data_IF_617842308948
#
_entry.id   IF_617842308948
#
_cell.length_a   1.000
_cell.length_b   1.000
_cell.length_c   1.000
_cell.angle_alpha   90.00
_cell.angle_beta   90.00
_cell.angle_gamma   90.00
#
_symmetry.space_group_name_H-M   'P 1'
#
loop_
_entity.id
_entity.type
_entity.pdbx_description
1 polymer ?
#
# COMPACT_ATOMS: atom_id res chain seq x y z
N UNK A 1 -4.74 24.92 12.55
CA UNK A 1 -5.05 24.20 10.94
C UNK A 1 -3.81 22.98 11.31
N UNK A 2 -3.56 21.34 10.98
CA UNK A 2 -3.13 20.54 11.32
C UNK A 2 -2.82 19.91 9.78
N UNK A 3 -1.25 19.71 9.93
CA UNK A 3 -0.54 19.57 8.83
C UNK A 3 -0.38 17.98 8.64
N UNK A 4 -0.56 17.32 7.27
CA UNK A 4 -0.61 15.95 7.86
C UNK A 4 0.60 15.84 7.29
N UNK A 5 1.88 14.85 8.02
CA UNK A 5 3.08 14.63 7.12
C UNK A 5 3.03 13.38 6.25
N UNK A 6 2.79 13.05 4.94
CA UNK A 6 3.08 12.16 4.39
C UNK A 6 4.06 11.96 3.55
N UNK A 7 4.58 10.85 4.08
CA UNK A 7 5.67 9.74 3.51
C UNK A 7 6.14 8.97 2.98
N UNK A 8 7.40 8.54 1.74
CA UNK A 8 6.82 7.26 1.13
C UNK A 8 7.69 6.06 1.87
N UNK A 9 7.60 4.95 1.58
CA UNK A 9 8.19 3.90 2.47
C UNK A 9 8.16 2.78 0.97
N UNK A 10 9.68 2.28 0.97
CA UNK A 10 9.39 1.43 -0.11
C UNK A 10 9.64 0.03 0.74
N UNK A 11 10.37 -0.31 1.34
CA UNK A 11 9.94 -1.51 2.33
C UNK A 11 9.32 -1.29 3.44
N UNK A 12 9.50 -2.69 4.14
CA UNK A 12 8.79 -2.73 5.83
C UNK A 12 9.69 -1.62 7.12
N UNK A 13 10.87 -1.86 6.32
CA UNK A 13 11.90 -1.37 7.35
C UNK A 13 11.74 0.75 7.03
N UNK A 14 12.24 0.86 5.86
CA UNK A 14 11.60 2.04 5.56
C UNK A 14 9.92 2.58 5.88
N UNK A 15 8.62 1.99 5.95
CA UNK A 15 7.64 2.56 6.49
C UNK A 15 7.88 2.75 8.02
N UNK A 16 8.34 1.53 8.99
CA UNK A 16 8.66 2.06 10.18
C UNK A 16 9.51 3.01 10.64
N UNK A 17 10.33 3.38 10.03
CA UNK A 17 11.54 4.55 10.21
C UNK A 17 10.48 5.88 9.64
N UNK A 18 9.54 5.88 8.87
CA UNK A 18 8.95 6.83 8.37
C UNK A 18 8.16 7.25 9.76
N UNK A 19 7.62 6.71 10.26
CA UNK A 19 6.35 6.88 11.38
C UNK A 19 7.33 6.68 12.67
N UNK A 20 8.58 6.53 12.53
CA UNK A 20 9.21 7.19 14.40
C UNK A 20 9.96 8.58 13.69
N UNK A 21 10.04 8.96 12.31
CA UNK A 21 10.79 10.19 11.97
C UNK A 21 9.30 11.31 11.91
N UNK A 22 7.58 10.78 12.19
CA UNK A 22 6.98 11.85 12.84
C UNK A 22 6.03 11.42 11.81
N UNK A 23 5.92 11.31 10.38
CA UNK A 23 5.03 11.04 9.66
C UNK A 23 3.58 10.20 10.15
N UNK A 24 2.76 11.51 9.86
CA UNK A 24 1.37 11.19 9.85
C UNK A 24 0.87 9.52 9.29
N UNK A 25 1.31 9.35 8.28
CA UNK A 25 0.70 8.90 7.42
C UNK A 25 2.01 8.50 6.07
N UNK A 26 1.89 7.27 6.08
CA UNK A 26 3.06 6.81 5.02
C UNK A 26 2.32 6.19 3.93
N UNK A 27 2.63 5.93 2.36
CA UNK A 27 2.25 5.49 1.62
C UNK A 27 3.34 4.35 0.77
N UNK A 28 2.90 3.26 0.70
CA UNK A 28 3.98 2.53 -0.04
C UNK A 28 3.13 1.84 -1.62
N UNK A 29 4.03 1.05 -1.87
CA UNK A 29 3.80 0.34 -3.38
C UNK A 29 3.15 -1.07 -2.62
N UNK A 30 1.92 -1.49 -3.57
CA UNK A 30 1.65 -2.46 -3.38
C UNK A 30 2.43 -3.79 -5.25
N UNK A 31 1.49 -4.98 -4.95
CA UNK A 31 2.07 -5.44 -6.12
C UNK A 31 1.32 -5.00 -7.47
N UNK A 32 2.20 -4.80 -8.41
CA UNK A 32 1.88 -4.73 -9.74
C UNK A 32 0.94 -5.44 -10.78
N UNK A 33 0.26 -5.06 -11.25
CA UNK A 33 -1.28 -6.54 -11.82
C UNK A 33 -0.84 -6.38 -12.98
N UNK A 34 -1.01 -7.40 -13.86
CA UNK A 34 -0.29 -7.56 -15.09
C UNK A 34 0.79 -6.77 -16.07
N UNK A 35 1.96 -6.85 -14.86
CA UNK A 35 3.36 -7.06 -15.44
C UNK A 35 4.04 -7.84 -14.28
N UNK A 36 5.39 -8.09 -14.62
CA UNK A 36 6.55 -8.69 -14.11
C UNK A 36 6.61 -7.83 -12.53
N UNK A 37 5.75 -8.75 -11.29
CA UNK A 37 6.30 -8.32 -9.74
C UNK A 37 7.45 -7.44 -9.53
N UNK A 38 7.36 -6.46 -9.45
CA UNK A 38 8.66 -5.96 -8.95
C UNK A 38 9.23 -6.75 -7.16
N UNK A 39 10.48 -6.69 -7.54
CA UNK A 39 11.32 -7.52 -6.16
C UNK A 39 11.29 -6.90 -4.84
N UNK A 40 10.90 -5.49 -5.07
CA UNK A 40 10.88 -4.70 -3.52
C UNK A 40 9.57 -4.06 -2.75
N UNK A 41 8.07 -4.91 -3.29
CA UNK A 41 6.89 -4.35 -2.92
C UNK A 41 7.06 -5.39 -1.77
N UNK A 42 6.26 -4.89 -0.97
CA UNK A 42 5.85 -5.39 0.58
C UNK A 42 4.87 -6.75 0.50
N UNK A 43 5.38 -7.84 1.52
CA UNK A 43 3.99 -8.65 1.12
C UNK A 43 2.83 -8.26 2.29
N UNK A 44 2.25 -9.18 1.62
CA UNK A 44 0.90 -9.02 2.33
C UNK A 44 0.74 -8.96 4.32
N UNK A 45 1.73 -9.85 4.72
CA UNK A 45 2.19 -10.07 6.03
C UNK A 45 2.57 -8.76 6.50
N UNK A 46 3.65 -8.44 5.56
CA UNK A 46 4.14 -7.44 6.02
C UNK A 46 3.48 -5.57 5.93
N UNK A 47 2.60 -5.78 5.04
CA UNK A 47 1.73 -4.75 5.22
C UNK A 47 0.18 -4.98 6.21
N UNK A 48 0.02 -6.09 6.59
CA UNK A 48 -1.09 -6.19 7.74
C UNK A 48 -0.33 -5.56 8.69
N UNK A 49 1.28 -6.36 9.14
CA UNK A 49 2.14 -6.05 10.44
C UNK A 49 2.13 -4.18 10.10
N UNK A 50 2.04 -3.88 9.16
CA UNK A 50 2.63 -2.01 9.35
C UNK A 50 1.40 -1.61 9.36
N UNK A 51 -0.24 -2.28 9.14
CA UNK A 51 -1.32 -1.68 9.61
C UNK A 51 -1.23 -1.44 11.18
N UNK A 52 -0.85 -2.72 11.59
CA UNK A 52 -0.98 -2.67 13.15
C UNK A 52 0.01 -1.71 13.93
N UNK A 53 0.93 -1.49 13.26
CA UNK A 53 1.74 -0.55 13.97
C UNK A 53 1.36 0.99 13.61
N UNK A 54 0.80 0.90 12.53
CA UNK A 54 0.00 2.64 12.16
C UNK A 54 -0.60 2.68 12.99
N UNK A 55 -1.54 1.73 13.57
CA UNK A 55 -3.06 2.07 14.04
C UNK A 55 -3.00 1.97 15.42
N UNK A 56 -1.85 1.27 15.97
CA UNK A 56 -1.75 1.34 17.08
C UNK A 56 -0.86 2.74 17.74
N UNK A 57 -0.16 3.80 17.06
CA UNK A 57 0.37 4.90 16.69
C UNK A 57 -0.53 6.04 16.61
N UNK A 58 -1.84 5.56 16.30
CA UNK A 58 -2.68 6.44 15.45
C UNK A 58 -1.96 7.53 14.04
N UNK A 59 -1.80 6.51 13.17
CA UNK A 59 -1.25 6.75 11.96
C UNK A 59 -2.12 6.29 10.96
N UNK A 60 -1.55 6.48 9.71
CA UNK A 60 -2.07 6.18 8.44
C UNK A 60 -1.23 5.34 7.80
N UNK A 61 -1.82 4.13 6.92
CA UNK A 61 -1.18 3.59 6.13
C UNK A 61 -1.77 3.88 4.48
N UNK A 62 -1.24 4.03 3.57
CA UNK A 62 -2.17 3.99 2.47
C UNK A 62 -1.02 3.25 1.43
N UNK A 63 -1.78 2.95 0.73
CA UNK A 63 -1.58 1.74 -0.99
C UNK A 63 -1.52 2.48 -2.05
N UNK A 64 -0.85 2.31 -2.88
CA UNK A 64 -0.88 2.71 -4.12
C UNK A 64 -0.53 1.20 -4.66
N UNK A 65 -1.12 0.71 -5.86
CA UNK A 65 -1.42 -0.38 -6.47
C UNK A 65 -1.45 0.37 -8.19
N UNK A 66 -0.48 -0.27 -8.77
CA UNK A 66 -0.18 0.01 -11.03
C UNK A 66 -0.89 -1.38 -11.35
N UNK A 67 -1.77 -1.03 -12.20
CA UNK A 67 -2.22 -2.24 -13.41
C UNK A 67 -1.85 -1.78 -14.39
N UNK A 68 -1.39 -2.80 -15.48
CA UNK A 68 -1.12 -2.09 -17.11
C UNK A 68 -1.98 -2.96 -17.75
N UNK A 69 -3.39 -3.71 -17.36
CA UNK A 69 -4.54 -4.51 -17.79
C UNK A 69 -5.19 -4.29 -17.36
N UNK A 70 -6.46 -3.79 -18.08
CA UNK A 70 -7.98 -3.69 -17.37
C UNK A 70 -9.10 -4.45 -17.85
N UNK A 71 -8.68 -5.83 -17.36
CA UNK A 71 -9.71 -6.53 -18.15
C UNK A 71 -9.86 -7.83 -16.06
N UNK A 72 -10.93 -8.45 -16.71
CA UNK A 72 -11.72 -9.29 -15.29
C UNK A 72 -10.95 -10.02 -14.37
N UNK A 73 -9.79 -10.84 -15.10
CA UNK A 73 -9.08 -11.27 -14.34
C UNK A 73 -8.12 -10.79 -13.25
N UNK A 74 -7.63 -9.48 -13.93
CA UNK A 74 -6.78 -8.64 -13.25
C UNK A 74 -7.96 -8.00 -12.00
N UNK A 75 -8.55 -7.45 -12.35
CA UNK A 75 -9.82 -6.99 -11.14
C UNK A 75 -9.56 -7.89 -10.21
N UNK A 76 -10.45 -9.38 -10.21
CA UNK A 76 -10.11 -10.52 -9.31
C UNK A 76 -9.52 -10.41 -8.83
N UNK A 77 -8.35 -10.62 -9.19
CA UNK A 77 -6.61 -10.69 -8.62
C UNK A 77 -6.68 -9.57 -7.74
N UNK A 78 -6.85 -8.47 -8.09
CA UNK A 78 -6.59 -7.46 -7.12
C UNK A 78 -7.79 -6.87 -5.91
N UNK A 79 -8.90 -7.23 -6.29
CA UNK A 79 -10.15 -7.92 -5.02
C UNK A 79 -9.56 -8.74 -4.08
N UNK A 80 -9.04 -9.46 -4.76
CA UNK A 80 -8.06 -10.82 -3.65
C UNK A 80 -7.21 -10.45 -3.24
N UNK A 81 -6.35 -9.55 -3.55
CA UNK A 81 -5.02 -9.12 -2.45
C UNK A 81 -5.83 -8.09 -2.05
N UNK A 82 -6.41 -7.24 -2.28
CA UNK A 82 -6.75 -6.04 -1.13
C UNK A 82 -7.72 -6.44 -0.30
N UNK A 83 -8.56 -7.58 -0.22
CA UNK A 83 -9.53 -7.93 0.92
C UNK A 83 -9.14 -8.49 1.88
N UNK A 84 -7.97 -8.94 2.32
CA UNK A 84 -7.26 -9.07 3.22
C UNK A 84 -7.07 -7.65 4.13
N UNK A 85 -6.16 -6.99 3.31
CA UNK A 85 -5.68 -5.48 3.58
C UNK A 85 -6.75 -5.06 4.06
N UNK A 86 -7.90 -4.81 3.69
CA UNK A 86 -9.16 -4.11 3.74
C UNK A 86 -9.66 -4.51 5.45
N UNK A 87 -9.71 -5.72 5.66
CA UNK A 87 -10.55 -6.70 6.67
C UNK A 87 -9.38 -6.16 7.61
N UNK A 88 -8.06 -6.07 7.48
CA UNK A 88 -7.10 -5.26 8.30
C UNK A 88 -7.06 -3.88 8.78
N UNK A 89 -7.92 -3.47 7.79
CA UNK A 89 -8.07 -1.77 8.16
C UNK A 89 -6.81 -0.95 7.53
N UNK A 90 -6.89 -1.75 6.16
CA UNK A 90 -6.47 -0.26 4.75
C UNK A 90 -7.16 1.25 5.24
N UNK A 91 -6.18 2.10 5.60
CA UNK A 91 -6.86 3.23 5.40
C UNK A 91 -7.42 4.01 4.17
N UNK A 92 -6.55 3.59 3.02
CA UNK A 92 -6.88 4.22 1.67
C UNK A 92 -6.02 3.47 0.57
N UNK A 93 -6.53 3.52 -0.48
CA UNK A 93 -5.99 2.80 -1.47
C UNK A 93 -5.78 3.45 -2.68
N UNK A 94 -4.52 3.30 -3.69
CA UNK A 94 -4.60 4.14 -4.72
C UNK A 94 -4.51 3.65 -6.17
N UNK A 95 -5.44 3.67 -7.47
CA UNK A 95 -5.37 2.20 -7.74
C UNK A 95 -4.65 3.47 -9.40
N UNK A 96 -4.06 2.94 -10.31
CA UNK A 96 -3.86 3.51 -11.35
C UNK A 96 -3.70 2.50 -12.19
N UNK A 97 -3.85 2.41 -13.80
CA UNK A 97 -4.02 2.17 -14.98
C UNK A 97 -2.80 2.44 -15.61
N UNK A 98 -2.14 2.09 -16.18
CA UNK A 98 -0.92 2.08 -16.82
C UNK A 98 -1.75 2.03 -18.46
N UNK A 99 -1.44 3.25 -19.39
CA UNK A 99 -1.77 3.23 -20.36
C UNK A 99 -1.05 1.76 -21.11
N UNK A 100 -2.16 1.48 -21.78
CA UNK A 100 -1.30 0.39 -22.89
C UNK A 100 -1.13 1.26 -23.94
N UNK A 101 0.47 1.23 -24.20
CA UNK A 101 0.45 1.52 -26.04
C UNK A 101 0.74 0.52 -26.82
#
# INVERSE_FOLDING_TARGET
MKVELLAPGGSFESVIAAYNAGADAVYTGGLMFGARAGANNLTTEELIEALEYAHVHDRKLYLTVNTLLKDKEIETELYDYLLPLYENGLDAVSISYAASS
#
